data_IF_744520203327
#
_entry.id   IF_744520203327
#
_cell.length_a   1.000
_cell.length_b   1.000
_cell.length_c   1.000
_cell.angle_alpha   90.00
_cell.angle_beta   90.00
_cell.angle_gamma   90.00
#
_symmetry.space_group_name_H-M   'P 1'
#
loop_
_entity.id
_entity.type
_entity.pdbx_description
1 polymer ?
#
# COMPACT_ATOMS: atom_id res chain seq x y z
N UNK A 1 -22.27 17.17 -2.26
CA UNK A 1 -21.69 15.61 -2.77
C UNK A 1 -20.79 15.71 -1.41
N UNK A 2 -20.38 14.77 -0.99
CA UNK A 2 -19.28 14.71 0.50
C UNK A 2 -17.99 15.24 0.08
N UNK A 3 -17.57 15.97 0.73
CA UNK A 3 -15.83 16.62 0.80
C UNK A 3 -14.78 15.98 1.19
N UNK A 4 -13.92 15.68 0.42
CA UNK A 4 -13.04 14.88 0.01
C UNK A 4 -11.25 15.50 0.65
N UNK A 5 -10.82 14.48 1.75
CA UNK A 5 -9.68 14.97 1.87
C UNK A 5 -8.31 13.76 1.66
N UNK A 6 -7.17 14.30 0.72
CA UNK A 6 -6.11 13.91 1.17
C UNK A 6 -4.79 13.75 1.72
N UNK A 7 -4.52 12.57 2.40
CA UNK A 7 -3.66 12.75 3.77
C UNK A 7 -2.48 12.24 3.13
N UNK A 8 -1.06 12.53 2.75
CA UNK A 8 0.25 12.65 2.77
C UNK A 8 0.66 13.19 1.29
N UNK A 9 2.25 13.44 1.58
CA UNK A 9 2.63 14.48 0.65
C UNK A 9 3.52 13.15 -0.43
N UNK A 10 3.85 12.10 -0.36
CA UNK A 10 4.26 11.04 -0.89
C UNK A 10 3.67 10.90 -2.88
N UNK A 11 5.07 9.96 -3.75
CA UNK A 11 4.35 10.11 -4.70
C UNK A 11 2.87 9.24 -4.70
N UNK A 12 2.71 8.20 -4.30
CA UNK A 12 1.06 7.95 -4.29
C UNK A 12 -0.18 8.66 -4.12
N UNK A 13 0.47 9.77 -2.74
CA UNK A 13 -0.85 10.63 -2.61
C UNK A 13 -0.45 11.57 -3.57
N UNK A 14 0.56 12.18 -4.54
CA UNK A 14 0.71 13.13 -5.52
C UNK A 14 -0.58 12.77 -6.88
N UNK A 15 -0.43 10.93 -7.22
CA UNK A 15 -0.91 10.36 -8.12
C UNK A 15 -2.27 10.15 -7.85
N UNK A 16 -2.81 10.05 -6.70
CA UNK A 16 -4.46 10.20 -5.95
C UNK A 16 -4.50 11.52 -6.43
N UNK A 17 -4.31 12.65 -5.98
CA UNK A 17 -4.91 13.76 -6.32
C UNK A 17 -4.55 14.09 -7.83
N UNK A 18 -3.92 14.26 -8.55
CA UNK A 18 -3.76 14.03 -10.02
C UNK A 18 -5.25 13.37 -10.69
N UNK A 19 -5.43 11.61 -9.81
CA UNK A 19 -6.39 11.21 -10.57
C UNK A 19 -7.78 11.63 -9.93
N UNK A 20 -8.19 12.38 -8.92
CA UNK A 20 -9.44 12.69 -8.40
C UNK A 20 -9.62 14.56 -8.94
N UNK A 21 -8.46 14.91 -9.54
CA UNK A 21 -8.35 16.58 -10.30
C UNK A 21 -9.47 16.09 -11.40
N UNK A 22 -9.38 14.66 -12.07
CA UNK A 22 -10.14 14.35 -12.69
C UNK A 22 -12.38 15.02 -12.69
N UNK A 23 -12.35 14.26 -11.71
CA UNK A 23 -13.99 13.84 -11.23
C UNK A 23 -14.31 15.00 -10.37
N UNK A 24 -13.14 15.39 -9.34
CA UNK A 24 -13.83 16.52 -8.23
C UNK A 24 -13.58 17.86 -8.70
N UNK A 25 -13.98 18.69 -8.34
CA UNK A 25 -13.87 20.66 -8.50
C UNK A 25 -13.86 21.30 -7.08
N UNK A 26 -12.77 20.64 -6.11
CA UNK A 26 -12.32 20.43 -5.10
C UNK A 26 -12.12 19.76 -4.03
N UNK A 27 -10.99 19.57 -3.74
CA UNK A 27 -10.73 19.14 -2.05
C UNK A 27 -9.59 19.23 -1.62
N UNK A 28 -9.02 18.86 -0.32
CA UNK A 28 -7.69 19.53 0.60
C UNK A 28 -6.75 18.33 0.45
N UNK A 29 -5.70 18.93 0.02
CA UNK A 29 -4.40 17.99 0.20
C UNK A 29 -3.24 18.52 1.32
N UNK A 30 -3.29 17.50 2.25
CA UNK A 30 -2.45 17.52 3.38
C UNK A 30 -0.94 16.89 3.22
N UNK A 31 0.13 17.68 3.52
CA UNK A 31 1.50 16.70 3.80
C UNK A 31 2.20 17.44 4.95
N UNK A 32 3.07 16.84 5.23
CA UNK A 32 3.48 17.27 6.92
C UNK A 32 4.46 18.43 6.52
N UNK A 33 5.09 18.97 5.24
CA UNK A 33 6.31 19.33 4.83
C UNK A 33 6.08 20.58 4.35
N UNK A 34 6.13 21.85 5.22
CA UNK A 34 5.69 23.20 4.15
C UNK A 34 6.58 23.65 3.39
N UNK A 35 7.90 23.17 3.63
CA UNK A 35 8.37 23.72 2.15
C UNK A 35 7.89 23.00 0.99
N UNK A 36 7.68 21.76 0.89
CA UNK A 36 6.87 20.95 0.19
C UNK A 36 5.58 21.53 -0.27
N UNK A 37 4.82 21.56 0.42
CA UNK A 37 2.94 22.73 0.19
C UNK A 37 3.43 24.34 -0.16
N UNK A 38 4.20 24.93 0.14
CA UNK A 38 4.40 26.35 -0.54
C UNK A 38 5.28 26.60 -2.06
N UNK A 39 6.25 25.08 -2.04
CA UNK A 39 6.64 24.90 -3.69
C UNK A 39 5.37 24.65 -4.60
N UNK A 40 4.65 23.30 -3.58
CA UNK A 40 3.24 23.48 -4.54
C UNK A 40 2.49 24.70 -5.22
N UNK A 41 1.91 25.23 -4.19
CA UNK A 41 1.19 26.26 -4.26
C UNK A 41 2.07 27.64 -4.95
N UNK A 42 3.40 27.57 -5.07
CA UNK A 42 3.85 28.48 -5.72
C UNK A 42 4.45 28.31 -7.43
N UNK A 43 4.77 26.69 -7.72
CA UNK A 43 5.21 26.07 -8.87
C UNK A 43 3.85 24.99 -9.28
N UNK A 44 3.05 24.87 -8.90
CA UNK A 44 1.74 23.85 -9.36
C UNK A 44 2.80 22.49 -9.54
N UNK A 45 3.34 21.64 -8.73
CA UNK A 45 4.58 20.61 -8.95
C UNK A 45 4.69 20.06 -7.33
N UNK A 46 4.56 18.73 -7.50
CA UNK A 46 5.37 18.14 -6.22
C UNK A 46 7.00 18.47 -6.53
N UNK A 47 7.54 18.77 -5.65
CA UNK A 47 9.26 18.73 -5.60
C UNK A 47 9.79 17.81 -5.47
N UNK A 48 9.28 16.82 -4.78
CA UNK A 48 10.42 15.88 -4.45
C UNK A 48 9.77 14.26 -5.11
N UNK A 49 7.96 14.33 -5.33
CA UNK A 49 7.58 13.24 -6.15
C UNK A 49 6.88 13.72 -7.28
N UNK A 50 6.91 12.46 -8.57
CA UNK A 50 6.17 12.88 -9.62
C UNK A 50 6.41 14.50 -10.26
N UNK A 51 7.21 14.75 -10.59
CA UNK A 51 7.53 16.27 -10.57
C UNK A 51 6.95 16.94 -12.12
N UNK A 52 6.43 15.70 -12.85
CA UNK A 52 5.75 16.03 -14.27
C UNK A 52 4.32 16.08 -13.71
N UNK A 53 3.72 15.97 -12.66
CA UNK A 53 2.58 16.06 -12.63
C UNK A 53 2.13 17.37 -12.48
N UNK A 54 1.34 18.29 -12.75
CA UNK A 54 1.09 19.66 -12.69
C UNK A 54 -0.49 19.50 -11.74
N UNK A 55 -0.33 20.02 -11.06
CA UNK A 55 -1.18 20.12 -9.54
C UNK A 55 -2.03 21.70 -9.89
N UNK A 56 -3.55 21.35 -10.25
CA UNK A 56 -4.11 22.59 -10.29
C UNK A 56 -4.89 23.53 -8.82
N UNK A 57 -4.38 24.25 -8.73
CA UNK A 57 -4.45 25.03 -6.87
C UNK A 57 -6.23 25.64 -7.11
N UNK A 58 -6.38 25.57 -8.20
CA UNK A 58 -8.35 25.98 -8.19
C UNK A 58 -8.88 24.63 -7.74
N UNK A 59 -8.53 23.73 -7.95
CA UNK A 59 -9.25 22.41 -7.71
C UNK A 59 -8.51 21.71 -6.24
N UNK A 60 -7.28 21.67 -6.21
CA UNK A 60 -6.40 21.31 -4.95
C UNK A 60 -6.07 22.66 -4.36
N UNK A 61 -6.46 22.09 -2.54
CA UNK A 61 -5.79 23.34 -1.26
C UNK A 61 -4.76 22.45 -1.10
N UNK A 62 -3.71 22.58 -0.96
CA UNK A 62 -2.60 22.07 -0.23
C UNK A 62 -2.55 22.46 1.04
N UNK A 63 -2.59 21.87 2.01
CA UNK A 63 -2.11 21.94 3.17
C UNK A 63 -1.33 21.70 4.09
N UNK A 64 -0.63 21.91 5.18
CA UNK A 64 0.23 21.35 6.71
C UNK A 64 -1.25 21.61 7.64
N UNK A 65 -2.14 21.83 7.77
CA UNK A 65 -3.12 21.89 8.76
C UNK A 65 -3.83 20.65 8.77
N UNK A 66 -3.33 19.52 9.64
CA UNK A 66 -4.10 18.35 9.50
C UNK A 66 -5.47 18.11 10.16
N UNK A 67 -5.63 18.59 11.62
CA UNK A 67 -6.93 19.12 11.66
C UNK A 67 -8.03 19.34 11.42
N UNK A 68 -7.92 20.93 10.59
CA UNK A 68 -8.86 21.72 9.52
C UNK A 68 -9.31 20.53 8.44
N UNK A 69 -8.16 19.63 7.79
CA UNK A 69 -8.30 18.65 6.86
C UNK A 69 -9.18 17.76 7.34
N UNK A 70 -9.03 17.22 8.65
CA UNK A 70 -10.11 16.01 8.84
C UNK A 70 -11.04 16.68 9.39
N UNK A 71 -11.68 17.52 9.92
CA UNK A 71 -12.61 18.63 10.19
C UNK A 71 -13.96 18.99 9.47
N UNK A 72 -13.13 19.46 8.22
CA UNK A 72 -13.60 19.79 6.68
C UNK A 72 -13.88 18.71 6.02
N UNK A 73 -13.58 17.41 6.22
CA UNK A 73 -13.50 16.11 4.68
C UNK A 73 -14.57 15.51 5.67
N UNK A 74 -15.86 15.08 5.11
CA UNK A 74 -16.37 13.50 4.95
C UNK A 74 -15.79 12.62 4.63
N UNK A 75 -15.06 12.52 4.00
CA UNK A 75 -13.93 11.20 3.17
C UNK A 75 -12.54 12.03 2.92
N UNK A 76 -12.07 10.84 4.43
CA UNK A 76 -10.46 11.10 4.24
C UNK A 76 -9.68 10.05 3.93
N UNK A 77 -8.71 10.36 2.79
CA UNK A 77 -7.88 9.06 1.62
C UNK A 77 -6.55 9.16 2.22
N UNK A 78 -6.22 8.24 2.83
CA UNK A 78 -4.62 7.90 3.93
C UNK A 78 -3.58 7.64 2.74
N UNK A 79 -3.01 8.08 2.19
CA UNK A 79 -1.93 7.74 1.10
C UNK A 79 -0.68 8.18 2.52
N UNK A 80 -0.19 8.27 3.45
CA UNK A 80 0.70 8.03 4.43
C UNK A 80 1.73 6.81 4.60
N UNK A 81 3.13 6.55 4.46
CA UNK A 81 3.27 5.06 4.66
C UNK A 81 2.99 4.57 6.10
N UNK A 82 3.03 3.40 6.25
CA UNK A 82 2.10 2.91 6.83
C UNK A 82 3.03 2.70 8.50
N UNK A 83 4.52 3.04 8.34
CA UNK A 83 5.18 3.47 9.68
C UNK A 83 5.11 4.70 10.38
N UNK A 84 4.12 5.63 9.54
CA UNK A 84 4.16 6.99 10.11
C UNK A 84 2.71 7.12 10.50
N UNK A 85 1.56 6.23 10.07
CA UNK A 85 0.34 6.45 10.11
C UNK A 85 -0.21 6.94 11.97
N UNK A 86 0.14 6.04 13.29
CA UNK A 86 -0.09 6.25 14.32
C UNK A 86 0.71 7.76 14.73
N UNK A 87 2.03 8.17 14.25
CA UNK A 87 2.48 9.16 14.42
C UNK A 87 1.50 9.97 13.81
N UNK A 88 1.09 10.29 13.20
CA UNK A 88 0.40 11.48 11.90
C UNK A 88 -1.05 11.57 13.12
N UNK A 89 -1.53 10.44 13.39
CA UNK A 89 -2.80 10.57 14.57
C UNK A 89 -2.56 10.80 15.74
N UNK A 90 -1.82 10.37 16.23
CA UNK A 90 -1.34 10.09 17.79
C UNK A 90 -2.37 11.41 18.53
N UNK A 91 -2.11 12.71 17.71
CA UNK A 91 -3.06 13.78 18.65
C UNK A 91 -4.40 13.80 18.55
N UNK A 92 -4.83 12.69 17.86
CA UNK A 92 -6.61 12.94 17.29
C UNK A 92 -7.10 11.85 18.08
N UNK A 93 -8.78 12.18 18.26
CA UNK A 93 -9.48 11.33 19.80
C UNK A 93 -10.66 10.60 18.51
N UNK A 94 -11.44 9.80 19.46
CA UNK A 94 -12.84 9.17 18.36
C UNK A 94 -13.74 10.19 17.83
N UNK A 95 -13.56 11.08 18.23
CA UNK A 95 -14.35 12.18 18.60
C UNK A 95 -14.07 13.21 17.12
N UNK A 96 -12.97 13.26 16.75
CA UNK A 96 -12.25 13.70 15.46
C UNK A 96 -12.84 12.86 13.96
N UNK A 97 -13.10 11.70 14.64
CA UNK A 97 -13.56 10.26 13.24
C UNK A 97 -14.44 10.17 13.07
N UNK A 98 -15.57 10.98 14.24
CA UNK A 98 -17.27 10.90 13.98
C UNK A 98 -17.80 11.39 12.70
N UNK A 99 -18.71 10.49 12.13
CA UNK A 99 -19.11 10.04 10.61
C UNK A 99 -18.34 10.33 9.98
N UNK A 100 -16.87 9.99 9.88
CA UNK A 100 -15.68 10.12 8.83
C UNK A 100 -16.07 8.74 7.93
N UNK A 101 -15.75 8.83 6.94
CA UNK A 101 -15.54 8.26 6.19
C UNK A 101 -13.65 7.77 5.55
N UNK A 102 -13.31 6.77 5.82
CA UNK A 102 -11.57 6.54 5.67
C UNK A 102 -11.43 5.38 4.95
N UNK A 103 -10.92 5.90 3.58
CA UNK A 103 -10.58 5.55 2.74
C UNK A 103 -8.63 5.05 2.73
N UNK A 104 -8.52 4.13 2.75
CA UNK A 104 -6.89 3.46 2.91
C UNK A 104 -6.33 3.29 1.41
N UNK A 105 -5.57 4.03 1.35
CA UNK A 105 -4.48 3.71 -0.12
C UNK A 105 -3.05 3.30 0.58
N UNK A 106 -3.17 2.54 1.62
CA UNK A 106 -1.92 2.45 2.47
C UNK A 106 -1.78 0.92 2.45
N UNK A 107 -0.61 0.47 1.56
CA UNK A 107 -0.16 -0.82 1.33
C UNK A 107 0.72 -1.29 2.21
N UNK A 108 0.72 -1.58 3.68
CA UNK A 108 1.54 -1.54 4.29
C UNK A 108 0.32 -2.35 6.13
N UNK A 109 1.37 -2.98 7.01
CA UNK A 109 0.83 -2.58 8.72
C UNK A 109 1.43 -1.98 9.26
N UNK A 110 0.91 -1.32 10.20
CA UNK A 110 1.22 0.00 11.16
C UNK A 110 1.94 -0.69 12.15
N UNK A 111 3.02 -0.90 12.24
CA UNK A 111 4.14 -1.68 13.22
C UNK A 111 4.06 -1.87 14.52
N UNK A 112 3.70 -0.32 14.66
CA UNK A 112 3.53 0.26 16.36
C UNK A 112 1.79 -0.82 16.97
N UNK A 113 1.65 -1.56 16.20
CA UNK A 113 0.54 -1.91 16.81
C UNK A 113 0.11 -3.55 16.11
N UNK A 114 0.73 -3.74 15.08
CA UNK A 114 0.73 -4.50 14.43
C UNK A 114 -0.79 -4.95 13.53
N UNK A 115 -1.55 -3.77 13.32
CA UNK A 115 -2.89 -3.84 12.54
C UNK A 115 -2.85 -3.63 11.08
N UNK A 116 -3.34 -3.77 10.52
CA UNK A 116 -3.92 -3.34 8.90
C UNK A 116 -4.64 -1.94 9.36
N UNK A 117 -4.61 -1.31 8.47
CA UNK A 117 -5.25 0.54 8.73
C UNK A 117 -6.80 0.48 8.82
N UNK A 118 -7.83 0.05 8.46
CA UNK A 118 -9.07 -1.16 8.79
C UNK A 118 -9.02 -0.98 9.84
N UNK A 119 -8.51 -2.18 10.64
CA UNK A 119 -8.19 -2.71 11.96
C UNK A 119 -8.34 -1.21 13.13
N UNK A 120 -7.08 -0.63 12.54
CA UNK A 120 -6.40 0.73 13.53
C UNK A 120 -7.47 1.61 13.63
N UNK A 121 -8.20 2.06 12.50
CA UNK A 121 -8.58 3.35 12.50
C UNK A 121 -10.46 2.62 13.08
N UNK A 122 -10.58 1.37 12.99
CA UNK A 122 -12.14 0.97 13.65
C UNK A 122 -11.34 0.84 15.71
N UNK A 123 -10.62 0.19 15.44
CA UNK A 123 -10.11 -0.10 17.00
C UNK A 123 -9.70 1.06 18.17
N UNK A 124 -9.05 2.34 17.28
CA UNK A 124 -8.28 3.39 17.55
C UNK A 124 -9.50 4.35 17.85
N UNK A 125 -10.78 4.90 16.77
CA UNK A 125 -10.78 6.08 16.56
C UNK A 125 -12.55 5.37 16.60
N UNK A 126 -12.78 4.31 16.47
CA UNK A 126 -14.03 3.20 16.29
C UNK A 126 -14.75 3.62 15.21
N UNK A 127 -14.15 3.70 14.37
CA UNK A 127 -14.27 3.96 12.74
C UNK A 127 -15.61 2.73 12.46
N UNK A 128 -16.86 2.49 12.20
CA UNK A 128 -17.19 1.24 11.87
C UNK A 128 -16.84 0.85 10.50
N UNK A 129 -16.56 -0.22 10.47
CA UNK A 129 -16.28 -1.03 8.80
C UNK A 129 -16.73 -0.31 7.87
N UNK A 130 -18.11 -0.39 7.78
CA UNK A 130 -19.14 -0.04 7.33
C UNK A 130 -18.19 1.66 6.45
N UNK A 131 -17.73 2.39 6.71
CA UNK A 131 -17.56 3.81 6.80
C UNK A 131 -15.60 3.56 6.09
N UNK A 132 -15.38 2.34 5.87
CA UNK A 132 -14.15 1.80 5.77
C UNK A 132 -13.56 1.12 4.44
N UNK A 133 -12.91 2.21 3.30
CA UNK A 133 -12.56 1.45 2.27
C UNK A 133 -11.25 1.32 1.82
N UNK A 134 -10.76 0.54 1.15
CA UNK A 134 -9.23 0.46 0.78
C UNK A 134 -9.33 0.54 -1.24
N UNK A 135 -8.29 1.41 -1.78
CA UNK A 135 -7.99 1.77 -2.85
C UNK A 135 -6.35 0.55 -2.80
N UNK A 136 -6.88 -0.28 -4.00
CA UNK A 136 -5.85 -1.21 -4.50
C UNK A 136 -5.36 -1.80 -5.53
N UNK A 137 -5.05 -2.77 -6.22
CA UNK A 137 -4.76 -3.64 -7.60
C UNK A 137 -3.76 -2.50 -8.24
N UNK A 138 -3.51 -3.41 -9.46
CA UNK A 138 -2.00 -3.00 -10.03
C UNK A 138 -1.64 -1.71 -10.34
N UNK A 139 -1.37 -0.93 -9.78
CA UNK A 139 -1.21 0.39 -10.49
C UNK A 139 0.23 1.34 -9.40
N UNK A 140 1.12 1.75 -10.31
CA UNK A 140 2.22 1.73 -9.71
C UNK A 140 1.83 4.10 -10.02
N UNK A 141 2.09 4.81 -8.91
CA UNK A 141 2.24 6.12 -9.10
C UNK A 141 2.88 7.20 -10.35
N UNK A 142 3.98 5.79 -10.35
CA UNK A 142 4.71 6.85 -11.61
C UNK A 142 4.43 6.38 -13.11
N UNK A 143 3.95 5.26 -13.00
CA UNK A 143 2.81 4.98 -14.46
C UNK A 143 1.37 5.78 -14.08
N UNK A 144 1.07 6.21 -13.81
CA UNK A 144 -0.10 7.18 -13.26
C UNK A 144 0.38 8.20 -13.79
N UNK A 145 1.22 9.07 -13.37
CA UNK A 145 1.86 10.59 -14.18
C UNK A 145 1.97 10.48 -14.95
N UNK A 146 2.57 9.48 -15.80
CA UNK A 146 2.78 9.24 -17.48
C UNK A 146 1.05 8.77 -17.94
N UNK A 147 0.14 8.93 -17.34
CA UNK A 147 -1.43 8.43 -17.57
C UNK A 147 -1.32 6.94 -18.44
N UNK A 148 -0.26 6.41 -17.85
CA UNK A 148 -0.55 4.66 -18.73
C UNK A 148 -1.90 3.97 -18.09
N UNK A 149 -2.66 3.12 -18.54
CA UNK A 149 -3.95 2.65 -18.37
C UNK A 149 -3.67 1.58 -17.22
N UNK A 150 -4.30 1.66 -15.86
CA UNK A 150 -3.75 1.32 -14.82
C UNK A 150 -5.51 0.70 -13.85
N UNK A 151 -5.46 -0.31 -13.41
CA UNK A 151 -6.48 -0.78 -12.30
C UNK A 151 -6.70 -0.71 -11.01
N UNK A 152 -7.54 -0.26 -10.79
CA UNK A 152 -7.92 0.36 -8.77
C UNK A 152 -9.18 -1.09 -8.92
N UNK A 153 -8.64 -1.48 -7.17
CA UNK A 153 -9.96 -2.14 -6.80
C UNK A 153 -10.23 -1.14 -5.50
N UNK A 154 -11.38 -0.97 -5.17
CA UNK A 154 -12.33 -0.13 -4.60
C UNK A 154 -13.26 -1.26 -3.53
N UNK A 155 -12.29 -2.02 -2.31
CA UNK A 155 -12.86 -2.65 -1.57
C UNK A 155 -13.70 -2.25 -0.25
N UNK A 156 -14.96 -2.52 0.06
CA UNK A 156 -15.31 -1.83 0.96
C UNK A 156 -16.81 -2.61 1.40
N UNK A 157 -17.24 -2.83 2.72
CA UNK A 157 -18.43 -3.49 2.76
C UNK A 157 -19.50 -2.83 2.76
N UNK A 158 -19.56 -1.53 2.50
CA UNK A 158 -19.94 -0.37 2.05
C UNK A 158 -20.08 -0.52 0.69
N UNK A 159 -21.15 -1.08 -0.56
CA UNK A 159 -20.82 -0.78 -1.39
C UNK A 159 -21.21 0.42 -2.13
N UNK A 160 -21.45 1.42 -1.47
CA UNK A 160 -22.15 2.69 -1.98
C UNK A 160 -21.03 3.45 -1.67
N UNK A 161 -20.52 3.46 -0.78
CA UNK A 161 -19.23 4.27 -0.54
C UNK A 161 -18.13 3.49 -1.64
N UNK A 162 -18.24 2.24 -1.82
CA UNK A 162 -17.56 1.91 -2.93
C UNK A 162 -16.76 2.12 -3.99
N UNK A 163 -18.75 2.24 -4.57
CA UNK A 163 -19.13 2.77 -6.10
C UNK A 163 -18.73 4.55 -5.97
N UNK A 164 -19.05 5.18 -4.55
CA UNK A 164 -18.41 6.52 -4.64
C UNK A 164 -17.26 6.83 -5.20
N UNK A 165 -16.47 6.11 -3.91
CA UNK A 165 -15.15 6.46 -4.43
C UNK A 165 -14.45 6.01 -5.81
N UNK A 166 -15.54 4.86 -6.30
CA UNK A 166 -14.68 4.17 -7.94
C UNK A 166 -15.28 4.88 -8.84
N UNK A 167 -16.26 5.90 -8.39
CA UNK A 167 -16.36 6.89 -9.76
C UNK A 167 -15.98 8.27 -9.55
N UNK A 168 -15.11 8.44 -8.48
CA UNK A 168 -14.17 9.74 -7.91
C UNK A 168 -12.79 9.30 -8.15
N UNK A 169 -12.43 7.78 -9.06
CA UNK A 169 -10.93 7.65 -9.53
C UNK A 169 -11.12 7.06 -10.49
N UNK A 170 -12.32 6.65 -11.17
CA UNK A 170 -12.10 6.41 -12.29
C UNK A 170 -11.70 7.74 -13.81
N UNK A 171 -11.37 7.61 -14.35
CA UNK A 171 -10.54 8.48 -15.64
C UNK A 171 -10.48 7.57 -16.87
N UNK A 172 -9.95 8.56 -17.87
CA UNK A 172 -9.17 8.11 -19.03
C UNK A 172 -8.38 7.17 -18.89
N UNK A 173 -7.52 7.07 -18.52
CA UNK A 173 -6.25 6.43 -17.75
C UNK A 173 -6.55 5.05 -16.44
N UNK A 174 -7.28 5.19 -15.78
CA UNK A 174 -7.74 4.68 -14.49
C UNK A 174 -9.09 3.97 -14.35
N UNK A 175 -9.27 2.87 -15.05
CA UNK A 175 -10.32 2.00 -14.41
C UNK A 175 -10.71 1.21 -13.10
N UNK A 176 -11.62 1.49 -12.41
CA UNK A 176 -12.09 1.00 -11.21
C UNK A 176 -12.97 -0.52 -11.68
N UNK A 177 -12.97 -1.46 -10.32
CA UNK A 177 -14.06 -2.28 -9.80
C UNK A 177 -14.19 -2.42 -8.15
N UNK A 178 -15.10 -2.73 -8.10
CA UNK A 178 -15.52 -2.58 -6.56
C UNK A 178 -15.40 -4.24 -6.08
N UNK A 179 -15.52 -4.18 -4.58
CA UNK A 179 -15.58 -5.28 -3.75
C UNK A 179 -16.00 -4.94 -2.24
N UNK A 180 -16.39 -6.41 -2.05
CA UNK A 180 -16.54 -6.28 -0.44
C UNK A 180 -15.51 -6.85 0.54
N UNK A 181 -14.35 -7.50 -0.22
CA UNK A 181 -13.56 -8.00 0.42
C UNK A 181 -12.86 -6.83 1.21
N UNK A 182 -13.27 -6.28 2.21
CA UNK A 182 -12.25 -4.87 2.64
C UNK A 182 -10.79 -5.93 3.09
N UNK A 183 -10.71 -7.04 4.34
CA UNK A 183 -10.22 -7.22 5.04
C UNK A 183 -8.84 -7.82 4.28
N UNK A 184 -9.35 -9.00 3.38
CA UNK A 184 -9.09 -9.37 2.80
C UNK A 184 -8.08 -8.85 1.26
N UNK A 185 -8.33 -8.14 0.91
CA UNK A 185 -7.59 -6.85 -0.13
C UNK A 185 -6.47 -6.24 0.69
N UNK A 186 -6.36 -5.72 1.78
CA UNK A 186 -5.71 -5.11 2.68
C UNK A 186 -4.67 -5.96 3.14
N UNK A 187 -5.12 -7.14 3.25
CA UNK A 187 -4.13 -8.23 3.85
C UNK A 187 -3.38 -8.64 2.48
N UNK A 188 -3.79 -9.35 1.33
CA UNK A 188 -3.24 -9.09 -0.07
C UNK A 188 -2.19 -7.87 -0.09
N UNK A 189 -2.73 -6.63 -0.08
CA UNK A 189 -1.82 -5.57 -0.86
C UNK A 189 -0.57 -5.49 0.27
N UNK A 190 -0.38 -5.58 1.89
CA UNK A 190 0.52 -6.11 2.50
C UNK A 190 1.60 -7.21 2.32
N UNK A 191 1.23 -8.78 2.11
CA UNK A 191 1.76 -9.66 1.73
C UNK A 191 2.67 -9.46 0.72
N UNK A 192 2.14 -9.07 -0.78
CA UNK A 192 2.38 -8.53 -2.24
C UNK A 192 3.78 -8.03 -2.16
N UNK A 193 3.98 -7.51 -1.21
CA UNK A 193 5.40 -6.25 -1.01
C UNK A 193 6.24 -7.30 0.17
N UNK A 194 6.20 -8.05 0.67
CA UNK A 194 7.21 -9.54 0.93
C UNK A 194 7.41 -10.14 -0.04
N UNK A 195 6.38 -10.49 -0.73
CA UNK A 195 6.69 -11.45 -1.69
C UNK A 195 7.21 -10.86 -3.04
N UNK A 196 7.26 -8.80 -2.87
CA UNK A 196 8.48 -8.69 -4.21
C UNK A 196 9.59 -8.46 -3.69
N UNK A 197 10.09 -8.38 -2.22
CA UNK A 197 10.93 -8.92 -1.59
C UNK A 197 11.86 -9.50 -1.64
N UNK A 198 11.04 -10.83 -1.32
CA UNK A 198 11.73 -12.68 -1.68
C UNK A 198 11.69 -12.36 -3.47
N UNK A 199 11.31 -11.79 -4.63
CA UNK A 199 11.46 -11.66 -5.76
C UNK A 199 12.67 -10.88 -6.17
N UNK A 200 12.69 -9.99 -5.52
CA UNK A 200 14.31 -9.11 -5.59
C UNK A 200 15.58 -9.78 -4.80
N UNK A 201 15.48 -10.28 -4.03
CA UNK A 201 16.31 -11.14 -3.21
C UNK A 201 16.74 -12.44 -3.90
N UNK A 202 15.75 -13.21 -4.72
CA UNK A 202 16.26 -13.88 -5.72
C UNK A 202 16.65 -13.84 -6.98
N UNK A 203 16.64 -12.67 -7.72
CA UNK A 203 16.81 -11.45 -8.70
C UNK A 203 18.59 -11.06 -8.34
N UNK A 204 18.55 -10.63 -7.19
CA UNK A 204 19.99 -10.45 -6.85
C UNK A 204 20.51 -11.19 -6.61
N UNK A 205 20.42 -12.47 -6.49
CA UNK A 205 21.14 -14.02 -6.07
C UNK A 205 21.49 -14.51 -7.51
N UNK A 206 20.88 -14.30 -8.90
CA UNK A 206 20.71 -14.46 -9.79
C UNK A 206 19.94 -15.97 -10.53
N UNK A 207 18.88 -15.84 -9.99
CA UNK A 207 17.82 -16.77 -10.19
C UNK A 207 17.04 -16.00 -11.34
N UNK A 208 16.72 -17.28 -12.31
CA UNK A 208 16.44 -16.40 -13.73
C UNK A 208 14.22 -16.15 -13.45
N UNK A 209 13.93 -15.85 -14.59
CA UNK A 209 12.33 -15.90 -14.74
C UNK A 209 11.40 -16.73 -14.75
N UNK A 210 12.27 -18.35 -15.05
CA UNK A 210 11.66 -19.40 -14.61
C UNK A 210 11.30 -19.86 -12.79
N UNK A 211 12.09 -19.50 -12.33
CA UNK A 211 11.59 -19.25 -10.80
C UNK A 211 11.16 -18.50 -10.65
N UNK A 212 11.39 -17.31 -10.96
CA UNK A 212 10.30 -15.99 -11.00
C UNK A 212 9.13 -16.17 -11.02
N UNK A 213 8.55 -16.80 -12.24
CA UNK A 213 7.39 -17.56 -12.14
C UNK A 213 6.55 -18.32 -11.29
N UNK A 214 7.88 -19.15 -10.83
CA UNK A 214 7.09 -20.39 -9.44
C UNK A 214 7.18 -19.78 -8.13
N UNK A 215 8.03 -18.96 -7.83
CA UNK A 215 7.60 -17.91 -6.68
C UNK A 215 6.62 -17.11 -6.84
N UNK A 216 5.91 -16.42 -8.09
CA UNK A 216 4.87 -15.73 -7.80
C UNK A 216 3.48 -16.72 -7.55
N UNK A 217 3.71 -17.62 -8.31
CA UNK A 217 3.06 -18.86 -8.56
C UNK A 217 2.79 -19.47 -6.94
N UNK A 218 3.52 -19.64 -6.13
CA UNK A 218 3.58 -20.06 -4.66
C UNK A 218 3.02 -18.66 -3.94
N UNK A 219 3.17 -18.25 -3.89
CA UNK A 219 2.92 -16.41 -3.12
C UNK A 219 1.76 -16.46 -3.28
N UNK A 220 0.61 -16.24 -4.34
CA UNK A 220 -0.77 -16.42 -4.54
C UNK A 220 -1.55 -17.31 -3.84
N UNK A 221 -0.71 -18.44 -3.34
CA UNK A 221 -1.51 -20.10 -2.69
C UNK A 221 -0.79 -19.39 -0.93
N UNK A 222 0.54 -18.99 -1.04
CA UNK A 222 0.39 -17.89 0.61
C UNK A 222 -0.79 -17.34 0.86
N UNK A 223 -0.84 -16.39 -0.41
CA UNK A 223 -1.86 -15.10 0.16
C UNK A 223 -3.23 -15.80 0.40
N UNK A 224 -3.40 -17.04 -0.30
CA UNK A 224 -5.00 -17.26 -0.34
C UNK A 224 -5.41 -18.29 1.20
N UNK A 225 -4.00 -18.79 0.99
CA UNK A 225 -4.16 -19.70 2.89
C UNK A 225 -4.40 -18.87 4.17
N UNK A 226 -3.20 -17.82 3.69
CA UNK A 226 -3.25 -17.10 4.99
C UNK A 226 -4.67 -15.87 5.27
N UNK A 227 -5.04 -15.01 4.26
CA UNK A 227 -6.65 -14.71 3.86
C UNK A 227 -7.48 -15.25 4.28
N UNK A 228 -8.02 -16.64 3.68
CA UNK A 228 -8.56 -17.54 3.95
C UNK A 228 -8.93 -17.56 5.83
N UNK A 229 -7.54 -18.22 6.23
CA UNK A 229 -7.33 -18.19 8.19
C UNK A 229 -7.63 -16.95 8.62
N UNK A 230 -7.27 -15.60 8.35
CA UNK A 230 -8.07 -14.41 8.89
C UNK A 230 -9.28 -14.06 9.06
N UNK A 231 -9.54 -13.96 7.36
CA UNK A 231 -10.71 -14.09 7.03
C UNK A 231 -11.83 -14.43 6.35
N UNK A 232 -12.25 -15.20 6.85
CA UNK A 232 -12.77 -16.70 6.02
C UNK A 232 -14.25 -16.24 5.07
N UNK A 233 -13.92 -16.12 3.86
CA UNK A 233 -15.23 -15.65 2.77
C UNK A 233 -14.77 -15.81 1.59
N UNK A 234 -15.87 -16.02 0.96
CA UNK A 234 -15.42 -16.63 -0.68
C UNK A 234 -14.60 -15.78 -1.67
N UNK A 235 -13.86 -15.70 -1.86
CA UNK A 235 -12.91 -14.81 -2.40
C UNK A 235 -12.95 -15.16 -3.84
N UNK A 236 -12.15 -14.53 -5.34
CA UNK A 236 -11.45 -14.77 -6.35
C UNK A 236 -9.55 -14.28 -6.06
N UNK A 237 -9.25 -15.07 -5.35
CA UNK A 237 -7.51 -14.62 -5.53
C UNK A 237 -7.27 -14.13 -6.81
N UNK A 238 -7.44 -14.70 -7.87
CA UNK A 238 -6.75 -14.27 -9.40
C UNK A 238 -7.28 -12.68 -9.89
N UNK A 239 -8.21 -12.16 -9.25
CA UNK A 239 -8.86 -10.77 -9.46
C UNK A 239 -7.95 -10.15 -9.49
N UNK A 240 -8.06 -8.85 -9.95
CA UNK A 240 -7.01 -7.54 -10.20
C UNK A 240 -5.99 -7.25 -8.80
N UNK A 241 -6.77 -7.38 -7.89
CA UNK A 241 -6.79 -6.93 -6.42
C UNK A 241 -5.31 -8.10 -5.25
N UNK A 242 -5.47 -9.24 -5.82
CA UNK A 242 -4.89 -10.29 -5.57
C UNK A 242 -3.56 -10.50 -6.49
N UNK A 243 -4.03 -11.42 -7.38
CA UNK A 243 -3.22 -12.02 -8.41
C UNK A 243 -2.26 -10.76 -9.44
N UNK A 244 -2.93 -9.76 -9.86
CA UNK A 244 -2.57 -8.49 -10.62
C UNK A 244 -1.80 -7.34 -9.88
N UNK A 245 -2.22 -7.42 -8.83
CA UNK A 245 -1.34 -6.23 -7.60
C UNK A 245 -0.02 -7.19 -7.06
N UNK A 246 -0.25 -8.58 -7.16
CA UNK A 246 1.19 -9.36 -6.53
C UNK A 246 1.85 -9.60 -8.45
N UNK A 247 1.12 -9.64 -8.77
CA UNK A 247 2.87 -9.53 -10.91
C UNK A 247 3.30 -8.23 -10.71
N UNK A 248 2.64 -7.20 -10.81
CA UNK A 248 2.78 -5.69 -11.12
C UNK A 248 4.01 -5.67 -9.99
N UNK A 249 3.69 -5.93 -8.99
CA UNK A 249 4.88 -5.52 -7.75
C UNK A 249 5.69 -6.30 -7.36
N UNK A 250 5.78 -7.59 -8.18
CA UNK A 250 7.05 -9.15 -7.89
C UNK A 250 8.16 -8.79 -9.47
N UNK A 251 7.35 -8.22 -10.23
CA UNK A 251 8.16 -8.00 -11.75
C UNK A 251 8.17 -6.45 -11.59
N UNK A 252 7.90 -5.50 -11.24
CA UNK A 252 7.76 -4.17 -11.48
C UNK A 252 9.33 -3.47 -11.39
N UNK A 253 10.37 -2.44 -12.10
CA UNK A 253 11.39 -2.16 -11.76
C UNK A 253 11.06 -0.92 -10.95
N UNK A 254 9.82 -0.40 -10.92
CA UNK A 254 9.12 0.74 -9.86
C UNK A 254 9.35 -0.14 -8.63
N UNK A 255 9.18 -1.23 -7.85
CA UNK A 255 8.63 -2.08 -7.32
C UNK A 255 9.73 -1.30 -5.76
N UNK A 256 9.88 -0.80 -4.68
CA UNK A 256 10.67 -0.16 -4.11
C UNK A 256 11.32 -2.16 -3.01
N UNK A 257 9.99 -2.37 -2.81
CA UNK A 257 10.49 -3.73 -2.28
C UNK A 257 11.33 -4.66 -3.06
N UNK A 258 10.90 -4.83 -4.41
CA UNK A 258 11.65 -5.55 -5.40
C UNK A 258 13.11 -5.10 -5.40
N UNK A 259 13.68 -3.76 -5.36
CA UNK A 259 14.69 -3.30 -5.36
C UNK A 259 15.68 -3.43 -3.73
N UNK A 260 14.66 -2.96 -2.75
CA UNK A 260 15.37 -3.75 -1.83
C UNK A 260 16.02 -5.12 -1.93
N UNK A 261 14.80 -5.85 -1.89
CA UNK A 261 15.36 -7.63 -1.81
C UNK A 261 16.33 -7.64 -3.21
N UNK A 262 16.71 -7.06 -3.89
CA UNK A 262 17.99 -7.14 -4.81
C UNK A 262 18.95 -6.77 -3.81
N UNK A 263 19.05 -5.57 -3.35
CA UNK A 263 20.73 -5.45 -2.73
C UNK A 263 20.86 -6.09 -1.83
N UNK A 264 19.82 -7.16 -1.10
CA UNK A 264 20.15 -7.64 -0.14
C UNK A 264 20.60 -9.36 -0.52
N UNK A 265 19.78 -9.76 -2.07
CA UNK A 265 20.67 -10.56 -2.48
C UNK A 265 22.26 -10.39 -3.18
N UNK A 266 21.94 -9.01 -3.72
CA UNK A 266 23.68 -9.06 -3.94
C UNK A 266 24.57 -8.51 -2.88
N UNK A 267 24.11 -9.07 -1.41
CA UNK A 267 25.13 -8.79 -0.24
C UNK A 267 25.29 -7.99 0.81
N UNK A 268 24.31 -6.58 0.17
CA UNK A 268 24.21 -5.38 0.78
C UNK A 268 23.26 -5.77 2.51
N UNK A 269 23.84 -5.50 3.62
CA UNK A 269 22.89 -5.56 4.74
C UNK A 269 21.85 -5.10 4.55
N UNK A 270 21.14 -5.12 5.91
CA UNK A 270 19.45 -4.57 5.77
C UNK A 270 19.58 -3.13 6.27
N UNK A 271 20.40 -2.80 6.83
CA UNK A 271 21.00 -1.64 7.30
C UNK A 271 21.68 -0.38 6.08
N UNK A 272 22.44 -1.10 5.73
CA UNK A 272 23.12 -0.69 3.93
C UNK A 272 21.94 -0.19 3.27
N UNK A 273 21.34 -1.12 2.59
CA UNK A 273 20.20 -0.78 1.90
C UNK A 273 19.08 0.04 1.88
N UNK A 274 18.08 -0.13 3.63
CA UNK A 274 17.46 1.04 4.09
C UNK A 274 18.47 2.17 4.34
N UNK A 275 19.45 2.94 4.41
CA UNK A 275 20.16 3.87 3.51
C UNK A 275 20.31 4.40 2.75
N UNK A 276 20.32 3.74 1.77
CA UNK A 276 20.58 4.01 0.05
C UNK A 276 19.58 3.97 -0.55
N UNK A 277 18.05 3.36 0.23
CA UNK A 277 17.01 3.82 -0.37
C UNK A 277 16.32 5.23 0.23
N UNK A 278 15.96 6.28 -0.45
CA UNK A 278 15.04 7.22 -0.24
C UNK A 278 13.90 6.87 0.16
N UNK A 279 13.11 6.08 0.22
CA UNK A 279 11.86 5.69 0.62
C UNK A 279 11.69 4.29 1.06
N UNK A 280 10.60 4.46 1.88
CA UNK A 280 10.52 3.17 2.87
C UNK A 280 9.67 1.55 1.59
N UNK A 281 10.97 0.81 1.82
CA UNK A 281 10.15 -0.85 1.99
C UNK A 281 9.23 -1.23 2.54
N UNK A 282 7.99 -0.71 2.54
CA UNK A 282 6.74 -1.55 3.35
C UNK A 282 7.08 -3.13 3.57
N UNK A 283 7.62 -3.74 2.53
CA UNK A 283 7.49 -5.30 2.58
C UNK A 283 8.81 -5.21 4.24
N UNK A 284 9.21 -4.64 4.18
CA UNK A 284 10.12 -4.96 5.68
C UNK A 284 10.02 -4.81 6.72
N UNK A 285 9.03 -3.93 7.12
CA UNK A 285 7.74 -3.64 8.31
C UNK A 285 7.07 -5.14 8.22
N UNK A 286 6.31 -5.40 7.21
CA UNK A 286 4.96 -6.01 6.36
C UNK A 286 5.86 -7.63 7.20
N UNK A 287 6.60 -8.23 6.41
CA UNK A 287 7.37 -9.61 7.06
C UNK A 287 7.50 -9.77 8.48
N UNK A 288 8.16 -8.92 9.15
CA UNK A 288 7.58 -9.00 10.94
C UNK A 288 6.42 -9.04 11.46
N UNK A 289 5.27 -7.87 10.66
CA UNK A 289 4.16 -8.01 11.53
C UNK A 289 3.21 -9.38 10.78
N UNK A 290 3.64 -9.77 10.17
CA UNK A 290 2.87 -10.95 9.15
C UNK A 290 3.54 -11.95 10.13
N UNK A 291 4.96 -12.22 9.85
CA UNK A 291 4.81 -13.45 11.25
C UNK A 291 4.05 -13.47 12.58
N UNK A 292 4.21 -12.15 13.33
CA UNK A 292 3.82 -12.23 14.67
C UNK A 292 2.21 -12.23 14.35
N UNK A 293 1.21 -11.74 13.34
CA UNK A 293 0.18 -11.98 13.61
C UNK A 293 0.09 -13.53 13.00
N UNK A 294 0.76 -14.37 12.45
CA UNK A 294 0.60 -15.76 12.51
C UNK A 294 1.03 -16.55 13.25
N UNK A 295 1.30 -16.19 14.16
CA UNK A 295 1.95 -16.91 15.44
C UNK A 295 0.16 -16.83 16.35
N UNK A 296 -0.80 -16.53 15.86
CA UNK A 296 -2.29 -17.35 15.91
C UNK A 296 -3.07 -17.80 15.05
N UNK A 297 -2.64 -17.53 13.86
CA UNK A 297 -3.18 -18.34 12.95
C UNK A 297 -2.76 -19.47 12.47
N UNK A 298 -1.29 -19.79 12.64
CA UNK A 298 -0.41 -21.01 12.48
C UNK A 298 -0.29 -21.46 10.84
N UNK A 299 -1.01 -20.71 10.03
CA UNK A 299 -0.61 -20.83 8.56
C UNK A 299 0.46 -21.34 7.73
N UNK A 300 0.50 -22.43 7.27
CA UNK A 300 2.04 -22.29 6.34
C UNK A 300 2.95 -21.11 5.45
N UNK A 301 3.58 -20.71 5.57
CA UNK A 301 4.16 -19.42 4.83
C UNK A 301 5.68 -19.65 4.63
N UNK A 302 6.00 -20.61 3.86
CA UNK A 302 7.51 -20.56 3.72
C UNK A 302 8.07 -19.62 2.63
N UNK A 303 7.55 -18.74 2.11
CA UNK A 303 7.99 -17.69 1.46
C UNK A 303 8.33 -16.25 2.49
N UNK A 304 7.36 -16.02 3.20
CA UNK A 304 7.20 -15.16 3.96
C UNK A 304 7.97 -15.74 5.10
N UNK A 305 8.64 -16.84 5.71
CA UNK A 305 9.27 -17.31 6.60
C UNK A 305 10.89 -17.40 6.08
N UNK A 306 11.04 -17.32 4.71
CA UNK A 306 12.52 -17.71 4.13
C UNK A 306 12.74 -15.80 4.23
N UNK A 307 12.00 -14.94 3.97
CA UNK A 307 12.56 -13.52 4.06
C UNK A 307 12.27 -12.41 5.62
N UNK A 308 11.74 -13.19 6.62
CA UNK A 308 11.63 -13.04 7.53
C UNK A 308 13.46 -13.69 8.33
N UNK A 309 13.61 -14.80 8.05
CA UNK A 309 14.99 -15.39 8.55
C UNK A 309 16.12 -14.73 7.90
N UNK A 310 16.19 -14.09 6.49
CA UNK A 310 16.98 -13.32 5.92
C UNK A 310 16.91 -11.82 6.31
N UNK A 311 16.27 -11.30 6.95
CA UNK A 311 15.97 -10.02 7.07
C UNK A 311 16.32 -9.60 8.94
N UNK A 312 15.49 -10.53 9.79
CA UNK A 312 15.51 -10.61 11.06
C UNK A 312 16.82 -11.42 11.39
N UNK A 313 16.94 -12.26 11.31
CA UNK A 313 17.51 -13.63 11.70
C UNK A 313 19.12 -13.51 10.95
N UNK A 314 19.01 -12.77 10.22
CA UNK A 314 20.80 -12.78 9.39
C UNK A 314 21.00 -13.77 8.53
N UNK A 315 19.91 -14.85 8.51
CA UNK A 315 20.48 -15.84 8.12
C UNK A 315 20.71 -15.71 5.88
N UNK A 316 22.02 -16.61 5.11
CA UNK A 316 22.90 -16.30 4.59
C UNK A 316 21.05 -16.30 3.41
N UNK A 317 21.13 -15.01 2.37
CA UNK A 317 19.87 -15.36 1.29
C UNK A 317 20.42 -16.37 0.67
N UNK A 318 21.48 -16.71 0.06
CA UNK A 318 21.34 -18.16 -0.70
C UNK A 318 21.37 -19.64 -0.23
N UNK A 319 21.37 -19.31 1.13
CA UNK A 319 21.19 -20.49 1.86
C UNK A 319 19.48 -20.87 2.23
N UNK A 320 19.03 -19.64 2.27
CA UNK A 320 17.81 -20.05 2.81
C UNK A 320 16.86 -19.74 1.71
N UNK A 321 17.63 -19.26 0.46
CA UNK A 321 16.08 -19.64 -0.85
C UNK A 321 16.83 -20.44 -1.56
N UNK A 322 17.91 -21.65 -1.57
CA UNK A 322 17.87 -22.60 -1.50
C UNK A 322 16.78 -23.58 -1.03
N UNK A 323 17.09 -23.61 0.41
CA UNK A 323 16.06 -24.21 1.17
C UNK A 323 14.33 -23.58 0.55
N UNK A 324 14.32 -22.91 0.42
CA UNK A 324 12.96 -22.64 -0.16
C UNK A 324 12.52 -22.80 -1.35
N UNK A 325 13.89 -22.98 -2.04
CA UNK A 325 13.51 -23.53 -3.53
C UNK A 325 13.02 -25.53 -3.51
N UNK A 326 13.26 -26.02 -2.37
CA UNK A 326 13.22 -27.27 -2.82
C UNK A 326 12.07 -27.76 -2.28
N UNK A 327 11.50 -26.40 -1.30
CA UNK A 327 9.84 -26.73 -1.03
C UNK A 327 9.06 -26.06 -2.00
N UNK A 328 9.19 -25.62 -2.79
CA UNK A 328 8.27 -24.62 -3.89
C UNK A 328 7.55 -25.94 -4.71
N UNK A 329 6.69 -25.96 -5.26
CA UNK A 329 5.97 -26.52 -6.75
C UNK A 329 5.28 -25.84 -7.67
#
# INVERSE_FOLDING_TARGET
MKSNGVIGGGSWATAIVKILSNNIDGFTWWMRDDNQREYIVGHNHNPKYLQSVVIDNNIVTPTTDLKLTIEENDILIIATPSAFIDETFSKFSKEDFEGKYIISAVKGIIPQTNEIPADYFYNKFGVPFENIGIISGPCHAEEVALERLSYLTIASPNKALADQIANNLSCRYIKCSVSDDLIGTEISAVLKNVYALAGGICHGLGYGDNFQAVLMSNAIQEISRFVDAVHPIHRDVKSSAYLGDLLVTGYSLYSRNRTFGNMIGKGHSVKAAQLEMNMVAEGYYATKCIMEINEKHKVDLPITKAVYHILYDKISPSIEMKILSDSLS
#
